data_IF_750644730784
#
_entry.id   IF_750644730784
#
_cell.length_a   1.000
_cell.length_b   1.000
_cell.length_c   1.000
_cell.angle_alpha   90.00
_cell.angle_beta   90.00
_cell.angle_gamma   90.00
#
_symmetry.space_group_name_H-M   'P 1'
#
loop_
_entity.id
_entity.type
_entity.pdbx_description
1 polymer ?
#
# COMPACT_ATOMS: atom_id res chain seq x y z
N UNK A 1 -2.83 -7.27 -0.99
CA UNK A 1 -3.81 -7.05 0.65
C UNK A 1 -5.26 -6.07 0.27
N UNK A 2 -6.27 -6.50 0.95
CA UNK A 2 -7.46 -5.87 0.72
C UNK A 2 -8.26 -5.18 2.12
N UNK A 3 -8.44 -4.00 1.98
CA UNK A 3 -9.21 -3.18 3.40
C UNK A 3 -10.24 -2.39 2.86
N UNK A 4 -11.08 -2.53 3.74
CA UNK A 4 -12.22 -1.61 3.94
C UNK A 4 -12.34 -0.57 4.72
N UNK A 5 -13.02 0.90 4.21
CA UNK A 5 -12.99 2.48 5.10
C UNK A 5 -13.52 1.95 6.81
N UNK A 6 -14.88 1.41 6.15
CA UNK A 6 -16.01 1.03 7.45
C UNK A 6 -15.58 -0.44 8.08
N UNK A 7 -15.23 -1.48 7.24
CA UNK A 7 -15.36 -2.82 8.10
C UNK A 7 -16.45 -3.73 6.96
N UNK A 8 -17.03 -2.88 5.52
CA UNK A 8 -18.17 -3.48 5.01
C UNK A 8 -18.37 -3.06 3.72
N UNK A 9 -17.82 -1.84 3.50
CA UNK A 9 -17.69 -1.56 1.80
C UNK A 9 -16.53 -0.58 1.73
N UNK A 10 -16.29 -0.42 0.29
CA UNK A 10 -15.58 0.96 -0.07
C UNK A 10 -14.07 0.05 -0.14
N UNK A 11 -14.00 -1.27 -0.70
CA UNK A 11 -13.10 -2.07 -0.80
C UNK A 11 -11.54 -1.30 -1.33
N UNK A 12 -10.44 -0.93 -1.10
CA UNK A 12 -9.44 -0.53 -1.32
C UNK A 12 -8.37 -2.07 -1.23
N UNK A 13 -7.76 -2.46 -2.74
CA UNK A 13 -6.88 -3.31 -3.25
C UNK A 13 -5.43 -2.62 -2.86
N UNK A 14 -4.71 -3.20 -2.44
CA UNK A 14 -3.26 -2.48 -1.30
C UNK A 14 -2.39 -3.87 -2.44
N UNK A 15 -1.44 -2.87 -2.93
CA UNK A 15 -0.05 -3.70 -3.74
C UNK A 15 1.09 -2.67 -3.70
N UNK A 16 2.52 -3.56 -3.71
CA UNK A 16 3.87 -2.58 -3.76
C UNK A 16 4.26 -2.43 -4.96
N UNK A 17 4.46 -1.69 -5.74
CA UNK A 17 4.93 -1.67 -7.39
C UNK A 17 6.43 -2.13 -7.39
N UNK A 18 6.95 -3.41 -6.77
CA UNK A 18 7.91 -3.50 -6.92
C UNK A 18 8.42 -3.46 -8.40
N UNK A 19 10.21 -3.40 -8.40
CA UNK A 19 10.47 -3.43 -9.53
C UNK A 19 10.22 -2.31 -10.69
N UNK A 20 9.17 -1.02 -10.10
CA UNK A 20 8.40 0.00 -10.91
C UNK A 20 8.61 1.15 -10.31
N UNK A 21 7.48 1.66 -9.75
CA UNK A 21 7.57 2.33 -8.89
C UNK A 21 7.82 2.40 -7.25
N UNK A 22 8.12 1.10 -6.86
CA UNK A 22 8.66 0.72 -5.75
C UNK A 22 8.21 1.39 -4.53
N UNK A 23 6.58 1.98 -4.64
CA UNK A 23 5.69 2.73 -3.90
C UNK A 23 4.77 1.55 -3.28
N UNK A 24 4.05 2.37 -2.42
CA UNK A 24 2.06 1.28 -2.09
C UNK A 24 1.53 1.82 -3.12
N UNK A 25 0.56 0.66 -3.32
CA UNK A 25 -0.56 1.15 -4.55
C UNK A 25 -1.74 1.32 -4.01
N UNK A 26 -2.83 1.80 -3.58
CA UNK A 26 -3.97 1.71 -2.93
C UNK A 26 -5.16 1.43 -5.12
N UNK A 27 -5.90 0.82 -4.72
CA UNK A 27 -6.77 0.86 -5.99
C UNK A 27 -8.52 0.44 -5.28
N UNK A 28 -9.44 1.41 -5.71
CA UNK A 28 -10.44 1.08 -5.71
C UNK A 28 -10.96 -0.48 -6.20
N UNK A 29 -11.64 -1.12 -4.99
CA UNK A 29 -12.06 -2.55 -5.59
C UNK A 29 -12.89 -2.57 -6.61
N UNK A 30 -13.85 -1.77 -6.71
CA UNK A 30 -14.73 -2.14 -7.42
C UNK A 30 -14.44 -1.44 -9.30
N UNK A 31 -13.43 -0.70 -9.42
CA UNK A 31 -13.45 0.14 -10.68
C UNK A 31 -11.95 -0.21 -11.21
N UNK A 32 -11.01 -0.29 -10.06
CA UNK A 32 -9.87 -0.33 -10.28
C UNK A 32 -9.37 1.21 -10.08
N UNK A 33 -9.92 2.44 -10.32
CA UNK A 33 -9.32 3.30 -9.92
C UNK A 33 -8.00 3.66 -8.81
N UNK A 34 -7.12 4.38 -9.36
CA UNK A 34 -5.79 4.81 -8.52
C UNK A 34 -6.70 5.89 -7.60
N UNK A 35 -6.89 5.09 -6.26
CA UNK A 35 -6.86 5.85 -4.67
C UNK A 35 -5.79 6.26 -4.36
N UNK A 36 -4.37 5.36 -4.31
CA UNK A 36 -3.20 6.02 -3.59
C UNK A 36 -2.20 5.34 -4.30
N UNK A 37 -1.01 6.46 -4.72
CA UNK A 37 0.03 6.25 -5.72
C UNK A 37 1.86 6.11 -5.17
N UNK A 38 1.52 6.54 -3.47
CA UNK A 38 2.26 7.06 -3.05
C UNK A 38 2.09 8.30 -3.14
N UNK A 39 2.51 9.38 -1.99
CA UNK A 39 2.98 10.72 -2.18
C UNK A 39 3.70 10.96 -2.52
N UNK A 40 4.56 11.85 -1.68
CA UNK A 40 5.94 12.44 -2.36
C UNK A 40 7.55 11.51 -2.21
N UNK A 41 8.26 12.18 -2.81
CA UNK A 41 9.56 11.59 -2.95
C UNK A 41 9.63 10.89 -2.16
N UNK A 42 9.22 10.88 -0.40
CA UNK A 42 9.81 10.32 0.52
C UNK A 42 9.31 8.70 0.47
N UNK A 43 8.11 8.54 -0.22
CA UNK A 43 7.13 7.39 0.18
C UNK A 43 7.61 6.35 -1.41
N UNK A 44 8.84 6.58 -1.99
CA UNK A 44 9.57 5.24 -2.51
C UNK A 44 10.20 4.69 -1.86
N UNK A 45 10.28 3.68 -1.65
CA UNK A 45 10.88 2.52 -0.77
C UNK A 45 12.07 1.89 -1.52
N UNK A 46 12.60 1.96 -0.45
CA UNK A 46 13.72 1.22 -1.09
C UNK A 46 14.16 -0.49 -0.96
N UNK A 47 14.44 -1.33 -1.99
CA UNK A 47 14.67 -2.68 -1.96
C UNK A 47 13.21 -3.21 -1.14
N UNK A 48 12.46 -2.98 -1.50
CA UNK A 48 11.23 -3.63 -2.01
C UNK A 48 10.94 -5.01 -2.58
N UNK A 49 10.47 -6.28 -2.39
CA UNK A 49 10.17 -7.22 -3.46
C UNK A 49 8.75 -7.51 -3.82
N UNK A 50 8.91 -8.18 -4.94
CA UNK A 50 7.90 -8.77 -5.81
C UNK A 50 7.15 -9.74 -4.49
N UNK A 51 5.24 -9.55 -4.51
CA UNK A 51 4.68 -10.74 -3.71
C UNK A 51 5.10 -10.12 -2.10
N UNK A 52 5.44 -9.43 -2.03
CA UNK A 52 5.47 -9.11 -0.87
C UNK A 52 3.67 -8.36 -0.34
N UNK A 53 3.24 -9.17 0.98
CA UNK A 53 2.13 -8.63 0.83
C UNK A 53 1.94 -7.57 1.98
N UNK A 54 1.19 -6.60 1.99
CA UNK A 54 1.77 -5.12 3.02
C UNK A 54 0.68 -5.76 4.20
N UNK A 55 0.46 -5.21 5.88
CA UNK A 55 -0.21 -5.22 6.32
C UNK A 55 -0.63 -4.12 7.37
N UNK A 56 -2.06 -4.50 7.38
CA UNK A 56 -3.03 -3.81 7.56
C UNK A 56 -3.11 -3.32 9.20
N UNK A 57 -2.82 -2.47 10.41
CA UNK A 57 -3.03 -2.73 11.67
C UNK A 57 -2.86 -1.11 12.22
N UNK A 58 -3.77 -0.69 13.01
CA UNK A 58 -4.44 0.65 13.80
C UNK A 58 -3.86 1.71 12.83
N UNK A 59 -4.52 1.99 12.11
CA UNK A 59 -4.95 3.01 10.97
C UNK A 59 -4.06 3.02 10.25
N UNK A 60 -2.66 2.16 10.38
CA UNK A 60 -1.37 2.00 9.05
C UNK A 60 -1.60 1.02 8.27
N UNK A 61 -0.57 1.15 7.17
CA UNK A 61 -0.02 0.40 6.58
C UNK A 61 0.92 0.46 6.52
N UNK A 62 2.03 -1.53 6.27
CA UNK A 62 2.87 -1.65 7.11
C UNK A 62 4.00 -2.23 5.53
N UNK A 63 4.74 -2.57 5.00
CA UNK A 63 5.33 -2.34 4.14
C UNK A 63 6.65 -3.01 4.12
N UNK A 64 7.29 -4.34 4.44
CA UNK A 64 8.63 -4.86 5.03
C UNK A 64 9.40 -4.43 3.44
N UNK A 65 10.70 -4.47 3.67
CA UNK A 65 11.28 -4.17 2.63
C UNK A 65 12.89 -4.69 2.97
N UNK A 66 13.83 -5.59 2.14
CA UNK A 66 15.02 -6.41 2.60
C UNK A 66 15.91 -4.96 3.87
N UNK A 67 15.74 -4.11 3.96
CA UNK A 67 16.28 -2.92 5.24
C UNK A 67 15.46 -2.36 5.62
N UNK A 68 14.10 -2.31 5.55
CA UNK A 68 13.08 -1.42 6.65
C UNK A 68 11.85 -1.59 6.71
N UNK A 69 11.05 -1.14 7.67
CA UNK A 69 10.02 -1.17 7.57
C UNK A 69 9.71 0.07 7.74
N UNK A 70 8.31 0.79 6.20
CA UNK A 70 7.87 1.54 6.44
C UNK A 70 6.29 1.63 6.63
N UNK A 71 6.04 2.49 7.04
CA UNK A 71 4.51 2.82 7.93
C UNK A 71 4.12 3.93 6.99
N UNK A 72 2.42 3.37 6.38
CA UNK A 72 1.67 4.84 5.86
C UNK A 72 0.42 4.62 6.59
N UNK A 73 0.10 6.13 6.86
CA UNK A 73 -1.12 6.59 7.79
C UNK A 73 -2.29 6.23 6.96
N UNK A 74 -3.24 6.16 7.08
CA UNK A 74 -4.79 5.78 6.51
C UNK A 74 -5.87 6.40 6.40
N UNK A 75 -5.59 8.06 7.38
CA UNK A 75 -5.87 9.36 7.41
C UNK A 75 -5.02 10.22 7.30
#
# INVERSE_FOLDING_TARGET
MVTTTDGHAEAIVWGVGAESSNRLMGFDGDTGQVLFGGGGAAENMSNVRRFSSPIAAKGRIFVASDTAVYAFTTR
#
